data_IF_174274162043
#
_entry.id   IF_174274162043
#
_cell.length_a   1.000
_cell.length_b   1.000
_cell.length_c   1.000
_cell.angle_alpha   90.00
_cell.angle_beta   90.00
_cell.angle_gamma   90.00
#
_symmetry.space_group_name_H-M   'P 1'
#
loop_
_entity.id
_entity.type
_entity.pdbx_description
1 polymer ?
#
# COMPACT_ATOMS: atom_id res chain seq x y z
N UNK A 1 -14.35 -35.48 14.57
CA UNK A 1 -14.48 -34.85 16.10
C UNK A 1 -14.39 -32.94 15.74
N UNK A 2 -15.52 -32.25 16.01
CA UNK A 2 -15.93 -31.12 15.88
C UNK A 2 -15.02 -30.34 16.35
N UNK A 3 -13.90 -29.17 15.71
CA UNK A 3 -13.12 -28.19 16.18
C UNK A 3 -13.95 -27.35 16.63
N UNK A 4 -13.82 -27.19 17.99
CA UNK A 4 -14.14 -25.69 18.50
C UNK A 4 -13.79 -24.76 18.43
N UNK A 5 -14.20 -24.03 17.09
CA UNK A 5 -13.86 -22.50 16.98
C UNK A 5 -14.38 -21.25 18.36
N UNK A 6 -12.94 -21.53 18.93
CA UNK A 6 -13.34 -20.50 20.39
C UNK A 6 -12.60 -18.92 19.80
N UNK A 7 -13.30 -18.44 19.54
CA UNK A 7 -12.87 -17.65 19.03
C UNK A 7 -13.39 -16.58 20.18
N UNK A 8 -12.92 -16.46 20.83
CA UNK A 8 -12.67 -15.30 22.22
C UNK A 8 -12.99 -13.98 22.03
N UNK A 9 -13.75 -13.37 21.29
CA UNK A 9 -13.20 -11.82 21.01
C UNK A 9 -13.81 -10.95 22.19
N UNK A 10 -13.01 -10.71 22.74
CA UNK A 10 -12.48 -9.49 23.90
C UNK A 10 -14.03 -8.70 23.75
N UNK A 11 -14.73 -8.54 24.15
CA UNK A 11 -15.61 -7.01 24.15
C UNK A 11 -15.14 -5.72 24.13
N UNK A 12 -15.27 -5.03 23.84
CA UNK A 12 -14.67 -3.78 23.29
C UNK A 12 -14.73 -3.09 24.45
N UNK A 13 -13.71 -2.48 25.05
CA UNK A 13 -13.70 -1.53 26.25
C UNK A 13 -14.54 -0.49 25.76
N UNK A 14 -15.33 -0.05 27.68
CA UNK A 14 -16.11 1.12 27.12
C UNK A 14 -15.35 2.44 26.87
N UNK A 15 -13.97 2.21 26.91
CA UNK A 15 -13.17 3.44 26.12
C UNK A 15 -13.49 3.43 24.93
N UNK A 16 -13.36 2.34 24.29
CA UNK A 16 -13.34 2.04 22.84
C UNK A 16 -14.46 2.31 21.92
N UNK A 17 -15.81 1.78 23.21
CA UNK A 17 -17.00 2.32 22.32
C UNK A 17 -17.03 3.87 22.19
N UNK A 18 -17.07 4.12 23.08
CA UNK A 18 -16.61 6.26 23.43
C UNK A 18 -16.14 6.57 22.32
N UNK A 19 -14.72 6.18 22.17
CA UNK A 19 -14.42 6.78 21.05
C UNK A 19 -14.81 6.14 19.44
N UNK A 20 -15.56 5.26 19.20
CA UNK A 20 -16.13 4.44 18.08
C UNK A 20 -17.06 5.65 18.01
N UNK A 21 -18.24 5.95 19.09
CA UNK A 21 -18.91 6.70 19.03
C UNK A 21 -19.02 7.98 18.72
N UNK A 22 -18.05 8.80 18.89
CA UNK A 22 -17.46 10.22 19.19
C UNK A 22 -16.56 10.27 17.69
N UNK A 23 -15.95 9.20 17.16
CA UNK A 23 -15.29 8.82 15.64
C UNK A 23 -16.58 9.30 14.76
N UNK A 24 -17.72 8.34 14.83
CA UNK A 24 -18.69 8.40 14.24
C UNK A 24 -19.26 9.93 13.70
N UNK A 25 -19.87 10.47 15.24
CA UNK A 25 -20.21 11.79 14.75
C UNK A 25 -19.24 12.93 14.29
N UNK A 26 -18.04 12.23 14.44
CA UNK A 26 -16.86 13.17 13.44
C UNK A 26 -17.32 12.90 12.05
N UNK A 27 -17.09 11.91 11.90
CA UNK A 27 -17.61 10.99 10.24
C UNK A 27 -18.57 11.35 9.68
N UNK A 28 -19.72 11.50 10.58
CA UNK A 28 -20.57 11.83 9.90
C UNK A 28 -21.18 13.37 10.29
N UNK A 29 -20.42 14.14 10.15
CA UNK A 29 -20.65 15.89 9.93
C UNK A 29 -21.49 16.12 11.30
N UNK A 30 -22.12 15.28 12.68
CA UNK A 30 -22.93 15.59 13.75
C UNK A 30 -21.70 16.58 14.84
N UNK A 31 -20.39 16.59 14.53
CA UNK A 31 -19.27 17.13 14.85
C UNK A 31 -18.57 18.14 13.62
N UNK A 32 -18.58 19.28 13.47
CA UNK A 32 -18.17 19.71 12.32
C UNK A 32 -16.39 20.05 12.55
N UNK A 33 -15.57 20.11 11.44
CA UNK A 33 -14.43 21.14 12.00
C UNK A 33 -14.38 22.54 12.61
N UNK A 34 -13.50 22.39 13.79
CA UNK A 34 -13.69 23.80 14.40
C UNK A 34 -14.54 23.57 15.31
N UNK A 35 -15.38 22.48 15.71
CA UNK A 35 -16.67 22.63 16.20
C UNK A 35 -15.76 22.01 17.81
N UNK A 36 -15.97 22.56 19.08
CA UNK A 36 -15.35 22.16 20.25
C UNK A 36 -16.20 20.52 20.94
N UNK A 37 -15.70 19.57 21.15
CA UNK A 37 -16.28 18.95 21.80
C UNK A 37 -16.44 19.04 23.04
N UNK A 38 -18.11 18.42 23.27
CA UNK A 38 -18.61 18.38 24.98
C UNK A 38 -17.26 18.29 25.76
N UNK A 39 -17.41 19.67 26.74
CA UNK A 39 -16.35 18.84 28.10
C UNK A 39 -16.66 17.84 28.91
N UNK A 40 -15.59 17.08 29.30
CA UNK A 40 -15.14 16.00 29.90
C UNK A 40 -16.54 15.50 31.30
N UNK A 41 -17.38 16.39 31.62
CA UNK A 41 -18.18 15.67 32.12
C UNK A 41 -19.51 15.96 31.89
N UNK A 42 -19.74 16.73 30.69
CA UNK A 42 -21.16 16.56 29.34
C UNK A 42 -20.38 14.50 28.98
N UNK A 43 -19.52 14.70 28.54
CA UNK A 43 -19.30 13.27 27.66
C UNK A 43 -19.52 12.36 29.23
N UNK A 44 -19.02 12.34 30.31
CA UNK A 44 -19.48 11.44 31.37
C UNK A 44 -20.62 10.93 31.48
N UNK A 45 -21.66 12.19 31.72
CA UNK A 45 -23.13 12.53 31.52
C UNK A 45 -24.19 11.74 30.33
N UNK A 46 -23.55 12.02 28.90
CA UNK A 46 -24.16 11.26 27.77
C UNK A 46 -23.20 10.00 27.66
N UNK A 47 -22.68 9.73 28.02
CA UNK A 47 -22.09 7.71 27.69
C UNK A 47 -22.32 7.06 29.28
N UNK A 48 -22.63 7.81 30.30
CA UNK A 48 -22.90 7.12 31.28
C UNK A 48 -21.33 6.55 32.47
N UNK A 49 -20.51 7.18 31.72
CA UNK A 49 -19.27 6.47 32.19
C UNK A 49 -17.87 7.11 32.73
N UNK A 50 -17.10 6.88 33.94
CA UNK A 50 -16.28 7.59 34.44
C UNK A 50 -15.03 8.50 33.65
N UNK A 51 -14.82 9.11 34.24
CA UNK A 51 -13.44 10.51 33.45
C UNK A 51 -12.48 9.68 33.08
N UNK A 52 -11.39 8.32 33.63
CA UNK A 52 -10.66 7.73 32.97
C UNK A 52 -11.12 7.36 31.65
N UNK A 53 -12.61 6.51 31.57
CA UNK A 53 -13.27 6.15 29.89
C UNK A 53 -13.09 7.60 29.05
N UNK A 54 -13.60 8.38 29.47
CA UNK A 54 -13.12 9.43 28.67
C UNK A 54 -12.31 10.13 28.16
N UNK A 55 -10.64 10.33 28.98
CA UNK A 55 -10.10 10.46 28.46
C UNK A 55 -8.81 10.04 27.85
N UNK A 56 -9.41 7.94 28.08
CA UNK A 56 -8.64 7.27 27.08
C UNK A 56 -9.32 7.41 25.65
N UNK A 57 -10.87 7.44 25.38
CA UNK A 57 -11.38 7.89 24.56
C UNK A 57 -10.79 8.98 23.22
N UNK A 58 -10.45 10.08 24.21
CA UNK A 58 -10.33 11.22 23.47
C UNK A 58 -8.36 11.54 23.21
N UNK A 59 -8.20 10.52 23.74
CA UNK A 59 -6.65 9.33 23.55
C UNK A 59 -6.58 9.00 22.20
N UNK A 60 -7.66 8.20 21.84
CA UNK A 60 -7.75 7.93 20.43
C UNK A 60 -7.87 8.55 19.84
N UNK A 61 -8.88 9.42 20.05
CA UNK A 61 -9.19 10.52 18.66
C UNK A 61 -8.22 11.55 18.61
N UNK A 62 -7.22 11.65 19.54
CA UNK A 62 -6.35 12.54 19.34
C UNK A 62 -4.95 11.79 18.51
N UNK A 63 -4.89 10.68 18.65
CA UNK A 63 -3.72 9.57 18.02
C UNK A 63 -4.11 9.68 16.60
N UNK A 64 -5.84 9.33 16.15
CA UNK A 64 -5.99 9.69 15.43
C UNK A 64 -6.29 10.95 14.05
N UNK A 65 -5.60 11.50 15.03
CA UNK A 65 -5.51 12.85 14.34
C UNK A 65 -7.19 14.03 14.30
N UNK A 66 -8.20 13.22 15.13
CA UNK A 66 -9.59 13.97 14.36
C UNK A 66 -10.04 15.23 15.15
N UNK A 67 -9.07 15.21 16.56
CA UNK A 67 -8.83 16.48 17.41
C UNK A 67 -7.80 16.61 18.07
N UNK A 68 -7.94 17.89 18.47
CA UNK A 68 -7.00 18.50 19.05
C UNK A 68 -7.20 19.06 20.60
N UNK A 69 -6.31 18.53 21.62
CA UNK A 69 -6.64 19.34 22.61
C UNK A 69 -5.67 20.55 23.22
N UNK A 70 -6.25 21.58 23.31
CA UNK A 70 -5.64 22.81 23.84
C UNK A 70 -5.45 23.08 25.38
N UNK A 71 -4.45 22.99 26.17
CA UNK A 71 -4.97 23.33 27.63
C UNK A 71 -5.43 24.59 27.82
N UNK A 72 -6.69 24.67 28.41
CA UNK A 72 -6.93 26.07 28.90
C UNK A 72 -8.32 26.67 27.94
N UNK A 73 -8.26 26.21 26.80
CA UNK A 73 -9.27 25.90 25.12
C UNK A 73 -9.99 24.70 25.05
N UNK A 74 -9.94 23.44 25.50
CA UNK A 74 -10.62 22.21 25.37
C UNK A 74 -10.30 21.97 24.26
N UNK A 75 -11.18 20.71 23.81
CA UNK A 75 -10.60 19.34 22.80
C UNK A 75 -11.79 19.87 21.34
N UNK A 76 -11.28 20.12 20.29
CA UNK A 76 -11.97 20.94 19.27
C UNK A 76 -11.10 20.06 17.78
N UNK A 77 -12.51 19.30 17.14
CA UNK A 77 -11.79 18.68 15.77
C UNK A 77 -11.18 19.34 14.97
N UNK A 78 -9.93 19.07 14.38
CA UNK A 78 -9.68 19.34 13.32
C UNK A 78 -9.41 18.84 12.00
N UNK A 79 -9.84 17.76 12.15
CA UNK A 79 -10.46 16.44 10.58
C UNK A 79 -11.31 15.79 10.97
N UNK A 80 -12.66 15.80 10.29
CA UNK A 80 -14.02 15.14 9.65
C UNK A 80 -13.54 13.83 8.91
N UNK A 81 -12.06 13.45 8.45
CA UNK A 81 -12.19 11.91 8.11
C UNK A 81 -11.31 11.41 8.86
N UNK A 82 -10.82 10.52 8.86
CA UNK A 82 -9.28 9.79 9.40
C UNK A 82 -8.40 9.90 8.20
N UNK A 83 -7.26 10.27 8.95
CA UNK A 83 -6.02 10.71 8.24
C UNK A 83 -5.75 8.76 7.25
N UNK A 84 -5.88 9.61 5.88
CA UNK A 84 -5.85 8.90 4.49
C UNK A 84 -4.59 7.56 4.85
N UNK A 85 -4.61 6.51 5.91
CA UNK A 85 -3.50 5.53 5.79
C UNK A 85 -3.74 4.83 4.47
N UNK A 86 -3.94 4.92 3.58
CA UNK A 86 -4.09 4.14 2.46
C UNK A 86 -2.10 4.07 1.94
N UNK A 87 -2.13 3.25 1.45
CA UNK A 87 -0.37 2.93 0.26
C UNK A 87 0.09 4.36 -0.26
N UNK A 88 -0.95 4.80 -0.92
CA UNK A 88 -0.79 6.09 -0.87
C UNK A 88 0.06 6.87 -0.35
N UNK A 89 -0.94 7.85 0.65
CA UNK A 89 -0.36 8.62 1.82
C UNK A 89 1.23 8.48 2.50
N UNK A 90 0.94 6.59 2.77
CA UNK A 90 2.33 6.02 2.90
C UNK A 90 3.63 6.37 2.28
N UNK A 91 3.37 6.06 1.14
CA UNK A 91 4.20 6.35 0.10
C UNK A 91 4.71 7.72 -0.02
N UNK A 92 3.75 8.53 0.03
CA UNK A 92 3.99 9.98 0.10
C UNK A 92 5.11 10.70 0.99
N UNK A 93 5.15 9.72 2.12
CA UNK A 93 6.30 10.22 3.22
C UNK A 93 7.39 9.47 3.17
N UNK A 94 7.76 8.15 2.41
CA UNK A 94 8.23 7.13 2.22
C UNK A 94 9.85 7.91 1.62
N UNK A 95 10.98 7.48 1.95
CA UNK A 95 12.27 7.99 1.23
C UNK A 95 12.20 6.36 0.42
N UNK A 96 12.81 7.06 -1.41
CA UNK A 96 13.05 6.03 -2.44
C UNK A 96 13.69 4.80 -1.91
N UNK A 97 14.44 4.93 -0.78
CA UNK A 97 15.40 3.26 0.01
C UNK A 97 13.99 2.59 0.57
N UNK A 98 13.46 3.38 1.49
CA UNK A 98 12.31 2.77 1.66
C UNK A 98 11.32 1.93 0.94
N UNK A 99 10.82 2.49 -0.33
CA UNK A 99 10.56 2.06 -1.29
C UNK A 99 10.73 0.82 -2.10
N UNK A 100 12.12 0.92 -2.22
CA UNK A 100 12.89 0.04 -2.70
C UNK A 100 12.90 -1.05 -2.09
N UNK A 101 13.05 -1.17 -0.74
CA UNK A 101 13.33 -2.30 0.28
C UNK A 101 11.75 -3.37 -0.31
N UNK A 102 10.63 -2.18 -0.05
CA UNK A 102 9.36 -2.70 -0.43
C UNK A 102 8.95 -3.12 -1.37
N UNK A 103 9.45 -2.69 -2.41
CA UNK A 103 9.49 -3.51 -3.85
C UNK A 103 10.28 -4.60 -3.63
N UNK A 104 11.20 -4.60 -3.24
CA UNK A 104 12.39 -6.09 -3.28
C UNK A 104 11.51 -7.26 -2.09
N UNK A 105 11.15 -6.95 -1.39
CA UNK A 105 10.33 -7.68 -0.85
C UNK A 105 8.84 -8.16 -1.31
N UNK A 106 7.90 -7.42 -1.90
CA UNK A 106 6.91 -7.72 -2.54
C UNK A 106 7.10 -8.53 -3.73
N UNK A 107 7.95 -7.70 -4.76
CA UNK A 107 8.58 -8.58 -5.84
C UNK A 107 9.08 -9.70 -5.97
N UNK A 108 10.01 -10.27 -5.05
CA UNK A 108 10.62 -11.37 -4.79
C UNK A 108 10.02 -12.41 -4.28
N UNK A 109 8.93 -12.01 -3.40
CA UNK A 109 7.90 -12.89 -3.17
C UNK A 109 6.97 -13.25 -4.12
N UNK A 110 6.64 -12.14 -5.09
CA UNK A 110 5.69 -12.35 -6.10
C UNK A 110 6.03 -13.39 -7.10
N UNK A 111 7.48 -13.01 -7.80
CA UNK A 111 8.17 -14.04 -8.45
C UNK A 111 8.73 -15.56 -8.08
N UNK A 112 8.81 -15.39 -7.10
CA UNK A 112 9.03 -16.77 -6.80
C UNK A 112 7.60 -18.03 -6.40
N UNK A 113 6.65 -17.20 -6.36
CA UNK A 113 5.49 -17.92 -6.17
C UNK A 113 4.73 -18.42 -7.62
N UNK A 114 5.17 -17.37 -8.54
CA UNK A 114 5.05 -16.87 -10.16
C UNK A 114 5.35 -18.43 -11.02
N UNK A 115 7.11 -18.23 -10.47
CA UNK A 115 8.00 -19.58 -11.17
C UNK A 115 7.68 -20.71 -10.56
N UNK A 116 6.20 -21.17 -9.35
CA UNK A 116 5.86 -22.32 -9.17
C UNK A 116 4.26 -22.57 -9.57
N UNK A 117 3.81 -21.88 -9.93
CA UNK A 117 2.05 -21.11 -10.30
C UNK A 117 1.85 -21.65 -11.88
N UNK A 118 2.81 -20.88 -12.78
CA UNK A 118 2.38 -20.07 -13.84
C UNK A 118 1.98 -21.11 -14.59
N UNK A 119 1.23 -20.62 -15.72
CA UNK A 119 0.68 -22.19 -16.90
C UNK A 119 0.92 -21.25 -17.52
N UNK A 120 0.80 -22.08 -19.15
CA UNK A 120 0.86 -21.48 -20.28
C UNK A 120 0.52 -20.33 -20.85
N UNK A 121 -0.70 -20.18 -20.46
CA UNK A 121 -1.71 -18.78 -20.72
C UNK A 121 -0.78 -17.65 -20.31
N UNK A 122 -0.42 -17.57 -18.64
CA UNK A 122 0.46 -16.37 -18.02
C UNK A 122 1.78 -16.07 -18.53
N UNK A 123 2.15 -17.23 -19.21
CA UNK A 123 3.68 -16.59 -20.14
C UNK A 123 3.38 -16.03 -21.26
N UNK A 124 2.40 -16.94 -21.80
CA UNK A 124 1.85 -15.42 -23.19
C UNK A 124 1.28 -14.13 -22.54
N UNK A 125 0.91 -13.93 -21.58
CA UNK A 125 0.40 -12.71 -21.43
C UNK A 125 1.98 -12.09 -21.34
N UNK A 126 2.96 -12.67 -20.63
CA UNK A 126 4.00 -11.58 -20.09
C UNK A 126 4.79 -11.67 -21.27
N UNK A 127 5.03 -12.57 -22.18
CA UNK A 127 5.93 -12.45 -23.35
C UNK A 127 5.07 -11.09 -24.00
N UNK A 128 3.62 -11.64 -24.33
CA UNK A 128 3.16 -10.08 -25.31
C UNK A 128 3.13 -8.76 -24.54
N UNK A 129 3.53 -8.58 -23.19
CA UNK A 129 3.29 -7.38 -22.57
C UNK A 129 5.30 -6.62 -22.89
N UNK A 130 6.10 -7.90 -22.07
CA UNK A 130 7.43 -7.57 -23.14
C UNK A 130 7.52 -7.21 -24.04
N UNK A 131 6.82 -7.69 -24.76
CA UNK A 131 7.43 -7.32 -26.76
C UNK A 131 6.98 -5.77 -27.11
N UNK A 132 5.77 -5.29 -26.29
CA UNK A 132 4.82 -4.05 -26.22
C UNK A 132 6.05 -3.27 -25.57
N UNK A 133 6.35 -3.39 -24.65
CA UNK A 133 7.90 -2.75 -23.67
C UNK A 133 8.84 -2.66 -24.35
N UNK A 134 9.13 -3.25 -25.16
CA UNK A 134 10.55 -3.11 -26.11
C UNK A 134 9.92 -2.35 -27.44
N UNK A 135 9.06 -2.53 -27.87
CA UNK A 135 8.53 -1.70 -29.03
C UNK A 135 8.61 -0.20 -28.79
N UNK A 136 7.85 -0.12 -27.43
CA UNK A 136 7.89 1.84 -26.94
C UNK A 136 9.01 1.91 -26.93
N UNK A 137 10.16 1.17 -26.12
CA UNK A 137 11.55 1.47 -25.89
C UNK A 137 11.87 1.87 -27.04
N UNK A 138 12.26 1.32 -28.03
CA UNK A 138 12.45 1.75 -29.81
C UNK A 138 12.15 3.29 -30.01
N UNK A 139 10.68 3.42 -29.62
CA UNK A 139 10.10 4.15 -30.18
C UNK A 139 10.44 5.74 -29.07
N UNK A 140 10.81 5.01 -28.82
CA UNK A 140 10.59 6.45 -26.98
C UNK A 140 10.07 7.21 -26.64
N UNK A 141 8.81 6.14 -26.65
CA UNK A 141 7.64 6.77 -26.25
C UNK A 141 7.19 6.19 -24.31
N UNK A 142 7.40 7.24 -23.98
CA UNK A 142 7.62 6.85 -22.24
C UNK A 142 5.86 6.38 -22.14
N UNK A 143 5.13 6.94 -22.29
CA UNK A 143 3.48 6.27 -21.67
C UNK A 143 3.12 5.34 -22.26
N UNK A 144 3.66 4.49 -23.25
CA UNK A 144 3.57 3.48 -23.90
C UNK A 144 4.55 2.52 -22.97
N UNK A 145 5.33 2.90 -23.00
CA UNK A 145 6.41 2.18 -22.16
C UNK A 145 6.29 2.02 -20.83
N UNK A 146 6.07 2.76 -20.23
CA UNK A 146 5.29 3.21 -18.68
C UNK A 146 4.05 1.82 -18.40
N UNK A 147 3.43 1.78 -19.46
CA UNK A 147 1.97 1.17 -19.50
C UNK A 147 2.50 -0.40 -19.90
N UNK A 148 3.19 -0.82 -20.56
CA UNK A 148 2.85 -1.82 -21.06
C UNK A 148 4.58 -2.63 -20.20
N UNK A 149 5.12 -1.74 -18.94
CA UNK A 149 5.94 -2.43 -18.08
C UNK A 149 4.90 -2.49 -16.88
N UNK A 150 4.29 -1.85 -16.53
CA UNK A 150 2.95 -1.97 -15.81
C UNK A 150 2.44 -3.18 -15.69
N UNK A 151 2.02 -3.44 -16.95
CA UNK A 151 1.25 -4.83 -17.61
C UNK A 151 1.84 -5.82 -17.64
N UNK A 152 3.62 -6.05 -17.58
CA UNK A 152 4.37 -7.12 -17.70
C UNK A 152 4.22 -7.53 -15.99
N UNK A 153 4.65 -6.69 -14.87
CA UNK A 153 5.08 -7.28 -13.66
C UNK A 153 3.21 -7.62 -13.55
N UNK A 154 2.18 -6.76 -13.70
CA UNK A 154 0.84 -7.00 -12.98
C UNK A 154 0.66 -8.41 -13.69
N UNK A 155 1.21 -9.11 -14.80
CA UNK A 155 0.77 -10.16 -15.54
C UNK A 155 1.91 -11.16 -14.25
N UNK A 156 2.90 -10.91 -13.99
CA UNK A 156 3.87 -11.48 -13.36
C UNK A 156 2.61 -11.75 -11.99
N UNK A 157 1.86 -10.90 -11.53
CA UNK A 157 1.59 -10.74 -9.91
C UNK A 157 0.16 -11.90 -10.19
N UNK A 158 -0.16 -11.81 -11.25
CA UNK A 158 -1.72 -12.51 -11.45
C UNK A 158 -1.30 -13.92 -11.66
N UNK A 159 0.16 -14.60 -12.77
CA UNK A 159 0.53 -15.98 -12.34
C UNK A 159 1.08 -16.09 -10.91
N UNK A 160 0.29 -15.74 -10.00
CA UNK A 160 0.73 -16.07 -8.53
C UNK A 160 -0.33 -16.76 -8.67
N UNK A 161 -1.17 -17.14 -9.08
CA UNK A 161 -2.62 -17.34 -8.98
C UNK A 161 -3.11 -17.18 -7.66
N UNK A 162 -2.81 -16.26 -6.58
CA UNK A 162 -2.67 -15.89 -5.50
C UNK A 162 -3.63 -14.67 -5.28
N UNK A 163 -4.96 -14.30 -5.07
CA UNK A 163 -5.73 -13.14 -5.03
C UNK A 163 -5.17 -12.20 -4.17
N UNK A 164 -4.47 -12.57 -2.21
CA UNK A 164 -4.29 -11.15 -2.22
C UNK A 164 -2.96 -11.05 -2.38
N UNK A 165 -1.92 -11.54 -3.02
CA UNK A 165 -0.54 -11.46 -3.75
C UNK A 165 -1.29 -10.39 -4.90
N UNK A 166 -1.76 -10.75 -6.16
CA UNK A 166 -2.16 -9.97 -7.01
C UNK A 166 -3.03 -8.34 -6.83
N UNK A 167 -3.81 -8.46 -5.44
CA UNK A 167 -4.48 -7.24 -5.01
C UNK A 167 -2.87 -6.39 -4.19
N UNK A 168 -2.64 -6.89 -3.29
CA UNK A 168 -1.48 -6.47 -2.47
C UNK A 168 -0.89 -5.31 -3.24
N UNK A 169 -0.06 -6.25 -4.58
CA UNK A 169 0.74 -5.85 -5.85
C UNK A 169 0.35 -4.69 -6.77
N UNK A 170 -1.88 -4.74 -7.00
CA UNK A 170 -1.75 -3.96 -7.61
C UNK A 170 -2.45 -2.73 -6.56
N UNK A 171 -2.71 -2.11 -5.19
CA UNK A 171 -2.54 -1.12 -4.34
C UNK A 171 -1.29 -0.65 -4.56
N UNK A 172 -0.05 -1.53 -4.07
CA UNK A 172 1.37 -0.75 -4.11
C UNK A 172 1.69 -0.25 -5.51
N UNK A 173 1.82 -0.74 -5.93
CA UNK A 173 1.92 -0.37 -7.31
C UNK A 173 1.35 0.88 -8.09
N UNK A 174 -0.06 0.74 -7.96
CA UNK A 174 -1.23 2.24 -7.92
C UNK A 174 -0.41 3.18 -7.04
N UNK A 175 -0.02 3.01 -6.15
CA UNK A 175 0.19 4.23 -5.19
C UNK A 175 1.49 4.87 -5.69
N UNK A 176 2.56 3.59 -5.94
CA UNK A 176 4.55 3.90 -6.46
C UNK A 176 3.72 4.63 -7.53
N UNK A 177 3.01 4.67 -8.68
CA UNK A 177 3.33 4.64 -9.66
C UNK A 177 2.48 6.37 -9.85
N UNK A 178 1.78 6.82 -8.69
CA UNK A 178 1.04 8.07 -8.69
C UNK A 178 2.26 9.44 -8.39
N UNK A 179 3.13 8.31 -7.16
CA UNK A 179 4.34 9.00 -6.79
C UNK A 179 5.83 9.40 -7.15
N UNK A 180 5.96 7.99 -8.20
CA UNK A 180 7.56 7.92 -8.60
C UNK A 180 7.75 7.29 -10.26
N UNK A 181 6.18 6.60 -10.58
CA UNK A 181 6.18 6.28 -11.96
C UNK A 181 6.85 7.32 -13.26
N UNK A 182 6.29 8.35 -13.26
CA UNK A 182 7.15 9.24 -14.25
C UNK A 182 8.96 9.21 -14.01
N UNK A 183 9.37 9.06 -13.07
CA UNK A 183 11.02 9.28 -12.46
C UNK A 183 11.33 7.81 -12.90
N UNK A 184 11.13 6.51 -12.77
CA UNK A 184 11.59 5.56 -12.62
C UNK A 184 11.05 5.09 -14.12
N UNK A 185 10.35 5.42 -14.93
CA UNK A 185 9.97 5.01 -16.29
C UNK A 185 11.23 6.02 -16.97
N UNK A 186 11.06 7.10 -16.61
CA UNK A 186 12.53 8.03 -17.62
C UNK A 186 14.16 7.01 -17.47
N UNK A 187 14.29 6.90 -15.94
CA UNK A 187 15.53 6.20 -15.60
C UNK A 187 15.56 4.54 -16.44
N UNK A 188 14.67 3.97 -16.53
CA UNK A 188 14.69 2.64 -17.13
C UNK A 188 14.81 2.59 -18.60
N UNK A 189 13.88 3.92 -19.23
CA UNK A 189 14.05 3.94 -20.88
C UNK A 189 15.79 4.29 -21.76
N UNK A 190 15.80 5.41 -20.26
CA UNK A 190 17.91 5.74 -20.41
C UNK A 190 18.56 4.82 -20.29
N UNK A 191 18.24 3.50 -19.47
CA UNK A 191 19.72 2.72 -18.93
C UNK A 191 19.01 1.58 -20.20
N UNK A 192 18.25 1.42 -21.22
CA UNK A 192 17.87 0.13 -21.67
C UNK A 192 17.78 -1.03 -21.30
N UNK A 193 16.45 -0.90 -20.10
CA UNK A 193 16.59 -2.20 -18.99
C UNK A 193 15.94 -3.55 -19.57
N UNK A 194 15.56 -3.55 -20.96
CA UNK A 194 15.15 -4.56 -21.68
C UNK A 194 15.64 -5.81 -21.71
N UNK A 195 16.99 -6.50 -20.98
CA UNK A 195 17.92 -7.02 -21.31
C UNK A 195 17.59 -7.86 -19.83
N UNK A 196 17.39 -6.85 -18.56
CA UNK A 196 16.62 -7.36 -17.15
C UNK A 196 15.69 -8.31 -17.40
N UNK A 197 14.20 -7.21 -18.07
CA UNK A 197 13.35 -7.70 -17.92
C UNK A 197 12.57 -9.16 -18.74
N UNK A 198 13.79 -9.47 -19.93
CA UNK A 198 13.88 -10.62 -20.81
C UNK A 198 14.31 -11.93 -19.74
N UNK A 199 15.35 -11.63 -18.91
CA UNK A 199 16.00 -12.66 -18.15
C UNK A 199 15.19 -13.01 -17.04
N UNK A 200 14.05 -12.05 -16.38
CA UNK A 200 13.21 -12.43 -15.49
C UNK A 200 11.95 -13.15 -16.20
N UNK A 201 11.49 -12.55 -17.50
CA UNK A 201 10.93 -13.74 -18.12
C UNK A 201 11.26 -15.34 -18.35
N UNK A 202 12.77 -15.34 -18.66
CA UNK A 202 13.51 -16.52 -19.10
C UNK A 202 13.36 -17.06 -18.18
N UNK A 203 13.69 -16.85 -16.19
CA UNK A 203 13.84 -17.38 -15.30
C UNK A 203 12.19 -17.69 -15.13
N UNK A 204 11.13 -16.78 -14.95
CA UNK A 204 10.19 -17.49 -14.93
C UNK A 204 9.78 -19.12 -15.65
N UNK A 205 9.94 -18.76 -17.28
CA UNK A 205 10.00 -19.61 -18.11
C UNK A 205 10.48 -21.44 -17.91
N UNK A 206 11.67 -21.00 -16.97
CA UNK A 206 12.48 -22.31 -16.63
C UNK A 206 12.22 -22.59 -15.56
N UNK A 207 11.09 -21.90 -14.94
CA UNK A 207 10.90 -21.93 -13.31
C UNK A 207 11.90 -22.32 -11.97
N UNK A 208 12.96 -21.08 -12.73
CA UNK A 208 13.75 -21.25 -11.98
C UNK A 208 13.81 -20.20 -10.69
N UNK A 209 13.32 -20.37 -9.66
CA UNK A 209 12.71 -19.24 -8.71
C UNK A 209 14.06 -18.70 -8.24
N UNK A 210 15.08 -19.27 -8.15
CA UNK A 210 16.43 -18.11 -7.11
C UNK A 210 16.75 -17.37 -8.70
N UNK A 211 17.04 -17.75 -9.58
CA UNK A 211 17.42 -16.67 -10.68
C UNK A 211 16.35 -15.78 -11.04
N UNK A 212 15.35 -15.94 -10.86
CA UNK A 212 13.98 -15.16 -10.85
C UNK A 212 14.20 -13.83 -10.28
N UNK A 213 14.02 -14.14 -8.63
CA UNK A 213 14.25 -13.33 -7.60
C UNK A 213 15.70 -12.53 -7.96
N UNK A 214 16.64 -13.13 -8.23
CA UNK A 214 18.19 -12.25 -8.34
C UNK A 214 17.90 -11.31 -9.75
N UNK A 215 17.27 -11.11 -10.88
CA UNK A 215 16.97 -10.45 -11.65
C UNK A 215 16.07 -9.36 -11.14
N UNK A 216 15.08 -9.67 -10.54
CA UNK A 216 14.15 -8.54 -9.75
C UNK A 216 14.59 -7.76 -8.67
N UNK A 217 15.96 -8.08 -7.94
CA UNK A 217 16.98 -7.59 -7.36
C UNK A 217 17.30 -6.46 -8.20
N UNK A 218 18.58 -7.11 -9.27
CA UNK A 218 18.98 -6.18 -10.45
C UNK A 218 18.39 -5.40 -10.53
N UNK A 219 16.96 -5.38 -11.30
CA UNK A 219 16.12 -4.43 -11.79
C UNK A 219 15.69 -3.42 -10.81
N UNK A 220 15.50 -3.51 -9.74
CA UNK A 220 15.15 -2.48 -8.33
C UNK A 220 16.77 -1.67 -8.28
N UNK A 221 17.78 -2.30 -7.71
CA UNK A 221 18.58 -1.56 -7.24
C UNK A 221 19.50 -1.19 -8.96
N UNK A 222 19.13 -1.47 -9.60
CA UNK A 222 19.88 -0.29 -10.79
C UNK A 222 18.53 0.82 -11.20
N UNK A 223 17.79 0.81 -10.52
CA UNK A 223 16.75 2.32 -10.56
C UNK A 223 16.88 3.15 -8.98
N UNK A 224 17.21 2.53 -8.05
CA UNK A 224 17.70 3.18 -6.93
C UNK A 224 18.64 3.94 -7.33
N UNK A 225 19.92 3.37 -7.93
CA UNK A 225 21.06 4.06 -8.05
C UNK A 225 20.84 5.18 -8.68
N UNK A 226 19.84 5.14 -9.88
CA UNK A 226 19.59 6.13 -10.85
C UNK A 226 18.85 7.33 -9.99
N UNK A 227 17.93 7.02 -9.69
CA UNK A 227 17.30 8.29 -8.63
C UNK A 227 18.04 9.09 -7.57
N UNK A 228 18.92 8.04 -6.99
CA UNK A 228 19.90 8.82 -6.13
C UNK A 228 20.87 9.61 -6.08
N UNK A 229 21.76 9.24 -7.63
CA UNK A 229 22.76 9.99 -8.49
C UNK A 229 21.71 11.45 -8.78
#
# INVERSE_FOLDING_TARGET
MPVKDNQNFKPLSLADQVSQQLQSDILNHRLSIGERLPTEPKLMARFNVGRSTVREAVKVLVNLGLIEVKQGRGTTVINDSLPDQTMSTTLKKASVIEVCEARKAIETGIVYLTCHNRNATDLKAMTYYLEIRVAAAKLRSLDSYQHADEQFHEAIAKATHNLVMTNLYADFWHSFKLRFGEQFAKAELSQEQTPIHKNILTAIEQRNAQQAVYWIEQNINLLEQTVNN
#
